data_IF_808407336285
#
_entry.id   IF_808407336285
#
_cell.length_a   1.000
_cell.length_b   1.000
_cell.length_c   1.000
_cell.angle_alpha   90.00
_cell.angle_beta   90.00
_cell.angle_gamma   90.00
#
_symmetry.space_group_name_H-M   'P 1'
#
loop_
_entity.id
_entity.type
_entity.pdbx_description
1 polymer ?
#
# COMPACT_ATOMS: atom_id res chain seq x y z
N UNK A 1 -22.59 -18.96 18.41
CA UNK A 1 -21.72 -18.75 17.37
C UNK A 1 -20.93 -17.43 17.78
N UNK A 2 -20.04 -17.62 19.37
CA UNK A 2 -19.46 -16.13 19.54
C UNK A 2 -18.08 -16.14 20.07
N UNK A 3 -17.01 -17.52 19.83
CA UNK A 3 -15.91 -18.30 19.79
C UNK A 3 -15.03 -17.78 18.77
N UNK A 4 -15.77 -17.66 16.96
CA UNK A 4 -14.41 -17.14 16.03
C UNK A 4 -14.35 -15.88 16.03
N UNK A 5 -14.04 -14.94 16.94
CA UNK A 5 -13.70 -13.65 17.05
C UNK A 5 -12.76 -13.10 18.33
N UNK A 6 -12.38 -14.35 18.85
CA UNK A 6 -10.43 -13.95 19.11
C UNK A 6 -10.45 -13.45 18.47
N UNK A 7 -9.84 -12.46 17.63
CA UNK A 7 -8.54 -11.98 16.70
C UNK A 7 -7.13 -12.37 17.51
N UNK A 8 -6.26 -13.11 16.55
CA UNK A 8 -5.22 -13.65 17.50
C UNK A 8 -4.74 -12.53 17.20
N UNK A 9 -4.04 -11.50 17.96
CA UNK A 9 -3.96 -9.79 17.89
C UNK A 9 -2.32 -10.23 16.97
N UNK A 10 -1.05 -11.56 17.61
CA UNK A 10 -0.13 -11.70 17.21
C UNK A 10 -0.09 -12.27 15.72
N UNK A 11 -0.96 -12.92 15.23
CA UNK A 11 -1.32 -13.14 14.16
C UNK A 11 -1.24 -11.56 12.90
N UNK A 12 -2.11 -10.82 13.21
CA UNK A 12 -2.31 -9.36 12.35
C UNK A 12 -1.30 -8.85 12.49
N UNK A 13 -0.75 -8.91 13.94
CA UNK A 13 1.03 -7.90 14.04
C UNK A 13 2.27 -8.57 12.78
N UNK A 14 2.38 -10.14 12.83
CA UNK A 14 3.52 -10.66 11.88
C UNK A 14 2.95 -10.32 10.89
N UNK A 15 1.28 -10.42 10.27
CA UNK A 15 1.17 -10.35 8.73
C UNK A 15 1.15 -8.67 8.46
N UNK A 16 0.95 -7.49 9.27
CA UNK A 16 1.19 -6.15 9.20
C UNK A 16 2.96 -6.23 9.13
N UNK A 17 3.36 -6.77 9.96
CA UNK A 17 5.35 -6.69 9.67
C UNK A 17 5.84 -6.91 8.43
N UNK A 18 5.41 -8.71 7.99
CA UNK A 18 5.48 -8.79 6.89
C UNK A 18 5.17 -7.97 5.47
N UNK A 19 4.08 -7.35 5.55
CA UNK A 19 3.65 -6.38 4.54
C UNK A 19 4.46 -4.92 4.24
N UNK A 20 4.59 -4.46 5.40
CA UNK A 20 5.37 -3.61 5.75
C UNK A 20 7.23 -3.42 5.33
N UNK A 21 7.80 -4.71 5.32
CA UNK A 21 9.02 -5.06 5.03
C UNK A 21 9.01 -5.22 3.45
N UNK A 22 8.43 -5.70 3.26
CA UNK A 22 7.82 -5.79 1.25
C UNK A 22 7.45 -4.21 0.49
N UNK A 23 6.77 -3.36 1.62
CA UNK A 23 6.31 -2.49 1.28
C UNK A 23 7.60 -1.10 1.09
N UNK A 24 8.09 -1.36 2.53
CA UNK A 24 9.29 -0.59 2.61
C UNK A 24 10.67 -0.50 1.56
N UNK A 25 10.47 -1.97 1.44
CA UNK A 25 11.92 -2.25 0.54
C UNK A 25 11.45 -1.86 -1.20
N UNK A 26 10.69 -1.99 -1.24
CA UNK A 26 9.56 -1.31 -2.59
C UNK A 26 9.89 0.17 -2.64
N UNK A 27 9.29 0.72 -1.91
CA UNK A 27 8.87 2.60 -1.77
C UNK A 27 10.08 3.37 -1.04
N UNK A 28 11.43 2.15 -0.87
CA UNK A 28 12.34 2.64 -0.27
C UNK A 28 13.62 3.03 -1.23
N UNK A 29 13.11 3.10 -2.77
CA UNK A 29 13.89 3.26 -4.22
C UNK A 29 13.79 4.79 -4.12
N UNK A 30 14.50 5.76 -5.16
CA UNK A 30 14.68 7.02 -5.52
C UNK A 30 13.41 7.65 -6.00
N UNK A 31 12.77 6.83 -6.17
CA UNK A 31 11.11 7.21 -7.52
C UNK A 31 10.20 8.10 -5.97
N UNK A 32 10.27 7.47 -5.13
CA UNK A 32 9.51 8.05 -3.99
C UNK A 32 10.31 9.28 -2.83
N UNK A 33 9.80 9.86 -2.38
CA UNK A 33 10.37 11.07 -1.17
C UNK A 33 10.13 10.22 -0.20
N UNK A 34 11.00 10.68 0.82
CA UNK A 34 10.97 9.96 1.96
C UNK A 34 9.68 10.23 2.73
N UNK A 35 9.82 11.31 3.08
CA UNK A 35 8.38 12.16 3.43
C UNK A 35 7.14 10.92 2.85
N UNK A 36 7.12 11.04 1.85
CA UNK A 36 5.53 10.06 1.45
C UNK A 36 6.12 8.61 1.55
N UNK A 37 7.03 7.83 1.97
CA UNK A 37 7.30 6.67 1.99
C UNK A 37 6.64 5.77 3.02
N UNK A 38 6.67 6.57 3.99
CA UNK A 38 5.83 6.11 5.31
C UNK A 38 4.12 6.19 4.91
N UNK A 39 3.59 6.88 4.41
CA UNK A 39 2.27 7.14 3.58
C UNK A 39 1.76 6.26 3.19
N UNK A 40 2.94 6.01 2.16
CA UNK A 40 2.40 5.00 0.57
C UNK A 40 2.58 3.42 1.98
N UNK A 41 3.58 3.28 2.36
CA UNK A 41 3.61 1.75 3.39
C UNK A 41 2.38 1.82 4.11
N UNK A 42 1.98 2.66 5.35
CA UNK A 42 0.61 2.46 5.73
C UNK A 42 -0.22 2.07 4.46
N UNK A 43 -0.62 2.95 3.71
CA UNK A 43 -1.82 2.56 2.39
C UNK A 43 -1.73 1.44 1.82
N UNK A 44 -0.68 0.47 1.86
CA UNK A 44 -0.23 -0.93 1.72
C UNK A 44 -0.96 -1.75 2.75
N UNK A 45 -0.62 -1.51 3.73
CA UNK A 45 -1.03 -2.49 4.78
C UNK A 45 -2.71 -2.49 4.86
N UNK A 46 -2.93 -1.13 4.93
CA UNK A 46 -4.85 -1.00 5.26
C UNK A 46 -5.33 -1.35 3.82
N UNK A 47 -4.95 -1.41 2.60
CA UNK A 47 -5.92 -2.07 1.62
C UNK A 47 -5.48 -3.80 1.52
N UNK A 48 -4.51 -4.17 1.78
CA UNK A 48 -4.13 -5.25 1.58
C UNK A 48 -4.94 -6.15 2.98
N UNK A 49 -5.25 -5.58 4.11
CA UNK A 49 -5.99 -5.83 5.26
C UNK A 49 -7.79 -6.07 4.87
N UNK A 50 -7.79 -4.89 4.05
CA UNK A 50 -9.16 -4.99 4.12
C UNK A 50 -9.47 -6.00 2.81
N UNK A 51 -8.35 -5.96 1.76
CA UNK A 51 -8.35 -7.24 0.73
C UNK A 51 -9.10 -8.64 1.02
N UNK A 52 -8.00 -8.98 2.83
CA UNK A 52 -8.19 -10.33 3.36
C UNK A 52 -9.58 -10.41 3.99
N UNK A 53 -10.02 -9.23 4.67
CA UNK A 53 -11.19 -9.42 4.76
C UNK A 53 -12.47 -9.72 4.16
N UNK A 54 -12.36 -9.36 2.62
CA UNK A 54 -13.05 -8.97 1.72
C UNK A 54 -13.48 -10.94 1.45
N UNK A 55 -15.11 -10.97 1.49
CA UNK A 55 -15.72 -12.26 1.11
C UNK A 55 -14.94 -13.21 -0.18
N UNK A 56 -14.72 -11.82 -1.41
CA UNK A 56 -13.61 -12.57 -2.41
C UNK A 56 -12.11 -12.53 -2.53
N UNK A 57 -11.92 -13.19 -1.39
CA UNK A 57 -10.10 -13.34 -1.07
C UNK A 57 -9.99 -14.51 -1.65
N UNK A 58 -9.36 -14.62 -2.42
CA UNK A 58 -8.67 -15.92 -3.59
C UNK A 58 -7.31 -16.39 -3.48
N UNK A 59 -7.75 -17.54 -2.48
CA UNK A 59 -6.16 -18.31 -1.82
C UNK A 59 -5.70 -18.86 -3.31
N UNK A 60 -5.59 -18.91 -4.37
CA UNK A 60 -4.98 -19.33 -5.35
C UNK A 60 -4.46 -18.70 -5.83
N UNK A 61 -4.19 -17.33 -5.01
CA UNK A 61 -3.18 -16.79 -5.66
C UNK A 61 -2.39 -16.18 -4.53
N UNK A 62 -0.95 -16.53 -4.97
CA UNK A 62 0.26 -15.94 -3.89
C UNK A 62 -0.05 -14.88 -2.94
N UNK A 63 0.39 -14.38 -1.38
CA UNK A 63 -0.20 -13.60 -1.17
C UNK A 63 0.84 -12.36 -1.45
N UNK A 64 1.99 -12.53 -1.60
CA UNK A 64 2.77 -11.80 -2.37
C UNK A 64 2.27 -10.61 -3.43
N UNK A 65 1.66 -11.66 -4.45
CA UNK A 65 1.09 -11.51 -5.39
C UNK A 65 0.30 -9.78 -5.01
N UNK A 66 -0.46 -10.11 -4.35
CA UNK A 66 -1.47 -9.36 -3.21
C UNK A 66 -0.43 -7.70 -3.24
N UNK A 67 0.22 -8.12 -2.49
CA UNK A 67 0.73 -6.87 -2.12
C UNK A 67 1.97 -6.02 -3.09
N UNK A 68 2.61 -7.09 -3.95
CA UNK A 68 3.19 -6.27 -4.96
C UNK A 68 2.11 -5.57 -6.25
N UNK A 69 1.32 -6.29 -6.26
CA UNK A 69 0.11 -5.26 -7.19
C UNK A 69 -0.74 -3.99 -6.50
N UNK A 70 -0.71 -4.59 -5.07
CA UNK A 70 -0.87 -2.95 -4.10
C UNK A 70 -0.21 -1.98 -4.31
N UNK A 71 1.42 -2.47 -4.41
CA UNK A 71 2.18 -1.02 -4.21
C UNK A 71 2.10 -0.38 -5.61
N UNK A 72 2.53 -1.46 -6.82
CA UNK A 72 2.85 -0.82 -7.84
C UNK A 72 1.35 0.12 -8.49
N UNK A 73 -0.01 -0.69 -8.01
CA UNK A 73 -0.90 0.75 -7.97
C UNK A 73 -0.47 2.28 -7.75
N UNK A 74 -0.37 1.82 -5.78
CA UNK A 74 -0.16 2.75 -5.06
C UNK A 74 1.42 3.81 -5.92
N UNK A 75 2.43 3.29 -6.02
CA UNK A 75 3.93 3.98 -7.08
C UNK A 75 3.08 4.83 -8.39
N UNK A 76 2.04 4.38 -9.44
CA UNK A 76 1.24 5.20 -10.48
C UNK A 76 0.42 5.82 -10.09
N UNK A 77 -0.33 5.83 -9.10
CA UNK A 77 -1.26 6.74 -8.71
C UNK A 77 0.04 8.05 -7.21
N UNK A 78 1.12 7.68 -7.01
CA UNK A 78 1.63 8.50 -6.57
C UNK A 78 2.48 9.41 -7.66
N UNK A 79 3.12 9.03 -8.89
CA UNK A 79 3.56 9.45 -10.11
C UNK A 79 2.72 10.85 -10.92
N UNK A 80 1.36 10.09 -11.10
CA UNK A 80 0.47 10.52 -11.70
C UNK A 80 -0.06 11.83 -10.76
N UNK A 81 0.26 12.01 -9.16
CA UNK A 81 -0.45 12.54 -8.46
C UNK A 81 0.69 14.33 -8.43
N UNK A 82 2.47 13.57 -8.83
CA UNK A 82 3.24 14.43 -8.82
C UNK A 82 3.42 14.89 -9.94
N UNK A 83 2.91 14.63 -11.21
CA UNK A 83 2.79 14.91 -12.50
C UNK A 83 1.89 15.87 -12.73
N UNK A 84 0.92 15.77 -11.78
CA UNK A 84 -0.28 17.08 -11.99
C UNK A 84 -0.23 17.98 -11.29
N UNK A 85 0.44 18.25 -10.13
CA UNK A 85 1.02 19.20 -9.04
C UNK A 85 2.01 19.94 -10.17
N UNK A 86 2.99 19.33 -10.93
CA UNK A 86 4.33 19.59 -11.53
C UNK A 86 3.49 20.85 -12.92
N UNK A 87 2.21 20.61 -13.35
CA UNK A 87 1.48 21.16 -14.59
C UNK A 87 0.67 21.93 -13.74
N UNK A 88 -0.19 22.15 -12.88
CA UNK A 88 -1.26 22.76 -12.32
C UNK A 88 0.36 24.12 -11.98
N UNK A 89 1.31 24.18 -11.13
CA UNK A 89 2.33 24.51 -11.25
C UNK A 89 3.24 25.47 -12.56
N UNK A 90 3.09 25.12 -13.61
CA UNK A 90 3.68 25.11 -14.87
C UNK A 90 2.52 26.60 -15.01
N UNK A 91 1.23 26.17 -15.21
CA UNK A 91 0.06 27.01 -15.95
C UNK A 91 0.07 27.86 -14.64
N UNK A 92 0.50 28.32 -13.41
CA UNK A 92 0.35 29.26 -12.42
C UNK A 92 1.33 30.09 -13.06
N UNK A 93 2.59 29.81 -13.33
CA UNK A 93 3.80 30.45 -13.08
C UNK A 93 3.85 31.14 -14.76
N UNK A 94 2.98 30.59 -15.83
CA UNK A 94 2.73 31.04 -17.29
C UNK A 94 1.85 31.81 -17.66
N UNK A 95 0.69 31.96 -16.64
CA UNK A 95 -0.42 32.72 -16.58
C UNK A 95 -0.66 34.13 -16.08
#
# INVERSE_FOLDING_TARGET
MQRAQQQQPEAIEKLVHHIERIARKSFGDFSVAQADCDDLVQDVVLAIYQKIQSEQFYFGVPFEHYIKRTIYRRKLDYRRKKLTHQRIFEDYVDG
#
